data_IF_614074365430
#
_entry.id   IF_614074365430
#
_cell.length_a   1.000
_cell.length_b   1.000
_cell.length_c   1.000
_cell.angle_alpha   90.00
_cell.angle_beta   90.00
_cell.angle_gamma   90.00
#
_symmetry.space_group_name_H-M   'P 1'
#
loop_
_entity.id
_entity.type
_entity.pdbx_description
1 polymer ?
#
# COMPACT_ATOMS: atom_id res chain seq x y z
N UNK A 1 38.85 -13.95 61.85
CA UNK A 1 38.24 -12.57 61.20
C UNK A 1 39.13 -11.34 61.62
N UNK A 2 38.95 -10.87 60.30
CA UNK A 2 39.86 -9.33 60.32
C UNK A 2 40.03 -8.68 58.54
N UNK A 3 38.77 -7.65 59.02
CA UNK A 3 38.76 -6.39 58.24
C UNK A 3 39.61 -6.83 56.94
N UNK A 4 38.83 -5.54 56.52
CA UNK A 4 39.55 -4.19 55.30
C UNK A 4 39.56 -4.35 54.29
N UNK A 5 38.34 -3.38 52.87
CA UNK A 5 38.69 -2.44 52.36
C UNK A 5 39.34 -2.72 51.42
N UNK A 6 39.30 -2.15 49.96
CA UNK A 6 39.49 -1.80 49.15
C UNK A 6 40.37 -2.10 48.06
N UNK A 7 39.34 -1.78 46.83
CA UNK A 7 39.96 -1.43 45.62
C UNK A 7 39.62 -0.94 44.46
N UNK A 8 38.99 0.34 44.35
CA UNK A 8 38.75 1.15 43.38
C UNK A 8 39.34 1.35 42.04
N UNK A 9 39.37 0.74 40.92
CA UNK A 9 40.06 0.68 39.77
C UNK A 9 39.19 0.90 38.45
N UNK A 10 38.78 2.41 38.03
CA UNK A 10 38.31 2.60 37.37
C UNK A 10 39.25 2.16 36.04
N UNK A 11 38.58 2.52 34.72
CA UNK A 11 38.84 2.72 33.80
C UNK A 11 37.86 3.23 32.82
N UNK A 12 38.05 4.19 32.41
CA UNK A 12 37.56 5.01 31.50
C UNK A 12 38.60 5.36 30.19
N UNK A 13 38.16 4.77 29.33
CA UNK A 13 39.40 4.75 27.83
C UNK A 13 38.18 4.58 26.88
N UNK A 14 37.85 5.68 26.19
CA UNK A 14 37.65 6.26 24.86
C UNK A 14 37.73 5.29 23.31
N UNK A 15 36.94 5.49 22.61
CA UNK A 15 36.74 5.48 21.35
C UNK A 15 36.78 3.77 20.63
N UNK A 16 36.13 4.06 19.17
CA UNK A 16 36.11 3.53 17.95
C UNK A 16 35.06 2.06 18.04
N UNK A 17 34.27 2.41 17.09
CA UNK A 17 33.26 1.08 16.36
C UNK A 17 31.94 0.92 16.61
N UNK A 18 30.94 1.03 15.48
CA UNK A 18 31.32 1.31 14.28
C UNK A 18 30.29 2.18 14.03
N UNK A 19 30.09 3.08 12.47
CA UNK A 19 28.70 3.51 12.00
C UNK A 19 27.90 2.52 11.29
N UNK A 20 27.85 1.30 12.12
CA UNK A 20 26.93 0.41 11.47
C UNK A 20 25.66 1.37 10.83
N UNK A 21 25.86 1.76 9.77
CA UNK A 21 24.47 1.91 8.55
C UNK A 21 23.46 0.85 9.03
N UNK A 22 22.72 0.93 9.97
CA UNK A 22 21.35 0.26 10.57
C UNK A 22 20.40 0.55 9.01
N UNK A 23 20.37 -0.39 7.79
CA UNK A 23 19.40 -0.37 6.94
C UNK A 23 18.29 -0.72 7.47
N UNK A 24 17.71 0.21 8.25
CA UNK A 24 16.22 0.44 8.36
C UNK A 24 15.28 -0.74 7.11
N UNK A 25 14.59 -1.57 8.06
CA UNK A 25 13.68 -1.75 6.75
C UNK A 25 13.37 -1.07 5.97
N UNK A 26 12.84 -0.96 5.03
CA UNK A 26 12.10 -0.11 4.20
C UNK A 26 10.61 -0.14 4.33
N UNK A 27 9.88 1.05 4.57
CA UNK A 27 8.51 0.56 4.82
C UNK A 27 7.91 -0.39 3.70
N UNK A 28 6.98 -0.92 4.24
CA UNK A 28 6.08 -2.38 3.70
C UNK A 28 5.71 -1.38 2.66
N UNK A 29 5.27 -2.31 2.05
CA UNK A 29 3.91 -2.47 0.70
C UNK A 29 2.66 -2.00 1.54
N UNK A 30 1.66 -0.89 1.16
CA UNK A 30 0.51 -1.22 2.04
C UNK A 30 -0.56 -1.13 0.79
N UNK A 31 -1.92 -0.90 1.15
CA UNK A 31 -3.04 -0.47 0.12
C UNK A 31 -3.15 0.72 1.02
N UNK A 32 -3.29 2.08 0.68
CA UNK A 32 -3.19 3.40 1.44
C UNK A 32 -5.04 3.81 0.68
N UNK A 33 -5.57 2.92 -0.08
CA UNK A 33 -7.02 3.54 0.16
C UNK A 33 -7.86 2.67 -1.42
N UNK A 34 -9.17 2.66 -0.81
CA UNK A 34 -10.56 1.52 -1.55
C UNK A 34 -11.14 2.61 -2.07
N UNK A 35 -11.00 2.84 -3.34
CA UNK A 35 -12.39 3.62 -4.01
C UNK A 35 -13.14 3.44 -4.86
N UNK A 36 -14.35 3.29 -4.51
CA UNK A 36 -15.76 2.77 -5.21
C UNK A 36 -16.82 3.27 -5.81
N UNK A 37 -17.48 2.52 -6.79
CA UNK A 37 -18.21 3.66 -7.45
C UNK A 37 -19.27 2.23 -7.96
N UNK A 38 -20.75 2.47 -8.11
CA UNK A 38 -21.99 2.14 -8.74
C UNK A 38 -22.02 2.36 -10.25
N UNK A 39 -21.73 1.12 -11.17
CA UNK A 39 -21.55 1.07 -12.37
C UNK A 39 -20.09 1.97 -12.57
N UNK A 40 -19.71 1.64 -12.03
CA UNK A 40 -18.11 2.61 -12.51
C UNK A 40 -17.12 1.94 -13.57
N UNK A 41 -17.74 1.10 -14.41
CA UNK A 41 -17.10 0.39 -15.67
C UNK A 41 -15.83 -0.40 -14.93
N UNK A 42 -15.12 -0.56 -15.95
CA UNK A 42 -13.69 -1.64 -15.63
C UNK A 42 -14.11 -3.14 -15.66
N UNK A 43 -12.98 -3.80 -15.38
CA UNK A 43 -13.11 -5.41 -15.13
C UNK A 43 -12.36 -5.91 -13.86
N UNK A 44 -12.50 -7.04 -13.15
CA UNK A 44 -11.67 -7.47 -12.17
C UNK A 44 -9.87 -7.93 -12.96
N UNK A 45 -9.19 -7.44 -12.20
CA UNK A 45 -7.47 -7.34 -12.88
C UNK A 45 -7.03 -8.44 -11.71
N UNK A 46 -5.93 -9.18 -12.18
CA UNK A 46 -5.25 -10.33 -11.33
C UNK A 46 -3.90 -9.61 -10.90
N UNK A 47 -3.60 -8.72 -11.43
CA UNK A 47 -2.05 -7.88 -11.21
C UNK A 47 -2.73 -6.46 -11.46
N UNK A 48 -1.94 -5.64 -10.54
CA UNK A 48 -1.69 -4.11 -10.27
C UNK A 48 -0.94 -3.63 -11.33
N UNK A 49 -1.87 -2.29 -11.73
CA UNK A 49 -1.35 -1.63 -12.71
C UNK A 49 -0.33 -0.21 -12.10
N UNK A 50 0.99 -0.14 -12.39
CA UNK A 50 1.77 0.86 -12.26
C UNK A 50 1.31 2.39 -12.56
N UNK A 51 1.17 3.32 -11.72
CA UNK A 51 1.12 4.52 -11.79
C UNK A 51 2.34 5.95 -11.74
N UNK A 52 2.99 5.59 -11.96
CA UNK A 52 4.51 6.29 -12.10
C UNK A 52 4.34 7.71 -12.83
N UNK A 53 3.76 7.51 -13.53
CA UNK A 53 3.78 9.19 -14.53
C UNK A 53 2.37 9.17 -14.97
N UNK A 54 1.90 10.95 -15.26
CA UNK A 54 0.39 11.67 -15.66
C UNK A 54 -0.19 10.73 -16.77
N UNK A 55 0.68 9.77 -17.84
CA UNK A 55 0.09 9.51 -18.83
C UNK A 55 -0.22 7.72 -18.72
N UNK A 56 0.38 7.11 -17.84
CA UNK A 56 -0.09 6.30 -16.99
C UNK A 56 -1.25 6.21 -16.59
N UNK A 57 -1.32 7.18 -15.48
CA UNK A 57 -2.52 8.09 -15.12
C UNK A 57 -4.31 7.52 -15.71
N UNK A 58 -3.81 8.97 -16.81
CA UNK A 58 -4.47 8.91 -18.23
C UNK A 58 -5.16 7.85 -18.74
N UNK A 59 -4.37 6.80 -18.62
CA UNK A 59 -4.36 5.31 -19.84
C UNK A 59 -5.00 4.86 -19.02
N UNK A 60 -4.73 4.73 -17.42
CA UNK A 60 -5.45 3.96 -16.40
C UNK A 60 -7.07 4.60 -16.26
N UNK A 61 -6.90 5.82 -16.36
CA UNK A 61 -8.71 6.26 -15.99
C UNK A 61 -9.36 6.39 -17.23
N UNK A 62 -8.83 6.11 -18.26
CA UNK A 62 -9.77 5.58 -19.90
C UNK A 62 -10.73 4.93 -19.52
N UNK A 63 -10.13 3.69 -18.70
CA UNK A 63 -11.10 2.77 -19.03
C UNK A 63 -12.46 2.54 -17.82
N UNK A 64 -12.50 3.90 -17.23
CA UNK A 64 -13.41 3.85 -15.98
C UNK A 64 -14.75 4.81 -16.48
N UNK A 65 -15.91 4.83 -16.11
CA UNK A 65 -16.92 5.83 -16.27
C UNK A 65 -15.88 7.05 -15.62
N UNK A 66 -16.90 8.38 -16.12
CA UNK A 66 -16.31 9.52 -15.69
C UNK A 66 -16.23 9.88 -14.13
N UNK A 67 -17.38 8.97 -13.55
CA UNK A 67 -17.46 9.63 -11.88
C UNK A 67 -16.37 8.95 -11.21
N UNK A 68 -16.55 7.35 -11.77
CA UNK A 68 -15.12 7.00 -10.50
C UNK A 68 -13.81 7.30 -11.59
N UNK A 69 -13.20 7.57 -12.44
CA UNK A 69 -12.30 7.96 -13.08
C UNK A 69 -12.35 9.49 -12.28
N UNK A 70 -13.05 10.69 -11.80
CA UNK A 70 -12.40 11.61 -11.22
C UNK A 70 -12.58 11.42 -9.97
N UNK A 71 -13.03 10.35 -8.92
CA UNK A 71 -12.62 9.90 -7.90
C UNK A 71 -11.48 9.26 -7.61
N UNK A 72 -11.15 8.24 -8.39
CA UNK A 72 -9.65 8.04 -8.48
C UNK A 72 -8.80 8.85 -9.01
N UNK A 73 -8.78 10.03 -9.88
CA UNK A 73 -7.79 11.25 -9.84
C UNK A 73 -7.57 11.99 -8.86
N UNK A 74 -8.52 12.00 -7.91
CA UNK A 74 -8.54 12.33 -6.71
C UNK A 74 -7.89 11.99 -5.75
N UNK A 75 -7.68 10.93 -5.60
CA UNK A 75 -7.41 9.86 -4.78
C UNK A 75 -5.88 9.95 -4.85
N UNK A 76 -5.95 9.58 -6.53
CA UNK A 76 -4.10 9.45 -6.94
C UNK A 76 -3.61 10.37 -6.35
N UNK A 77 -3.97 12.11 -6.61
CA UNK A 77 -3.21 13.03 -6.28
C UNK A 77 -2.91 13.44 -5.12
N UNK A 78 -3.83 12.22 -4.08
CA UNK A 78 -3.57 12.71 -2.79
C UNK A 78 -2.08 11.55 -2.38
N UNK A 79 -2.12 10.13 -2.52
CA UNK A 79 -1.24 9.63 -2.43
C UNK A 79 0.06 9.86 -2.69
N UNK A 80 -0.10 10.58 -4.24
CA UNK A 80 1.13 10.52 -5.31
C UNK A 80 1.87 11.64 -4.02
N UNK A 81 3.57 10.99 -3.70
CA UNK A 81 4.24 11.71 -2.77
C UNK A 81 5.18 11.21 -1.81
N UNK A 82 4.74 9.89 -1.56
CA UNK A 82 5.10 8.76 -0.20
C UNK A 82 6.58 8.53 -0.43
N UNK A 83 7.40 8.71 -1.68
CA UNK A 83 8.66 8.08 -1.60
C UNK A 83 8.98 7.16 -2.29
N UNK A 84 7.90 6.37 -3.05
CA UNK A 84 7.68 5.66 -3.88
C UNK A 84 7.00 5.16 -5.15
N UNK A 85 6.36 4.16 -5.22
CA UNK A 85 5.34 3.87 -6.80
C UNK A 85 4.06 4.00 -6.21
N UNK A 86 3.04 4.36 -6.72
CA UNK A 86 2.18 4.21 -6.58
C UNK A 86 1.36 2.69 -7.73
N UNK A 87 0.38 2.15 -7.08
CA UNK A 87 -0.29 0.91 -8.24
C UNK A 87 -1.89 0.87 -7.95
N UNK A 88 -2.58 0.48 -8.87
CA UNK A 88 -3.68 0.29 -8.65
C UNK A 88 -4.15 -0.42 -9.58
N UNK A 89 -5.73 -1.66 -8.84
CA UNK A 89 -5.74 -2.78 -9.13
C UNK A 89 -7.48 -2.61 -9.20
N UNK A 90 -7.95 -3.33 -10.05
CA UNK A 90 -9.66 -3.53 -10.07
C UNK A 90 -9.70 -4.48 -8.86
N UNK A 91 -9.90 -4.34 -8.03
CA UNK A 91 -10.11 -6.03 -6.71
C UNK A 91 -11.27 -6.86 -6.93
N UNK A 92 -12.25 -5.83 -7.40
CA UNK A 92 -13.25 -6.57 -6.92
C UNK A 92 -14.57 -5.65 -7.95
N UNK A 93 -15.40 -6.30 -8.48
CA UNK A 93 -16.63 -5.87 -9.20
C UNK A 93 -18.01 -6.86 -8.78
N UNK A 94 -18.78 -6.38 -7.96
CA UNK A 94 -19.80 -6.79 -7.30
C UNK A 94 -20.49 -6.16 -6.65
N UNK A 95 -21.60 -6.84 -6.07
CA UNK A 95 -22.37 -5.95 -5.36
C UNK A 95 -21.86 -5.50 -3.82
N UNK A 96 -20.86 -6.04 -3.31
CA UNK A 96 -20.59 -5.45 -1.97
C UNK A 96 -19.33 -4.69 -1.97
N UNK A 97 -19.20 -3.88 -1.58
CA UNK A 97 -17.92 -3.51 -1.46
C UNK A 97 -16.74 -3.97 0.08
N UNK A 98 -15.21 -4.35 -1.04
CA UNK A 98 -14.27 -5.02 0.70
C UNK A 98 -13.96 -3.87 1.79
N UNK A 99 -14.56 -4.72 2.34
CA UNK A 99 -13.93 -3.39 3.55
C UNK A 99 -12.55 -3.79 3.81
N UNK A 100 -11.18 -3.58 2.88
CA UNK A 100 -9.69 -3.52 3.29
C UNK A 100 -9.19 -4.55 2.29
N UNK A 101 -8.33 -4.37 1.93
CA UNK A 101 -6.98 -5.26 1.09
C UNK A 101 -5.69 -5.28 1.86
N UNK A 102 -5.30 -6.02 1.59
CA UNK A 102 -3.89 -6.73 1.24
C UNK A 102 -2.99 -6.16 0.34
N UNK A 103 -1.83 -6.33 0.35
CA UNK A 103 -0.62 -6.18 -0.52
C UNK A 103 0.41 -7.43 -0.97
N UNK A 104 0.50 -7.93 -1.76
CA UNK A 104 1.88 -8.60 -2.21
C UNK A 104 2.61 -8.13 -3.15
N UNK A 105 3.79 -7.52 -2.84
CA UNK A 105 5.06 -6.99 -3.49
C UNK A 105 6.10 -7.58 -3.74
N UNK A 106 6.06 -9.05 -4.42
CA UNK A 106 7.42 -10.32 -4.30
C UNK A 106 7.65 -9.42 -6.19
N UNK A 107 7.15 -10.57 -6.81
CA UNK A 107 7.94 -10.65 -8.11
C UNK A 107 6.68 -9.43 -9.21
N UNK A 108 5.39 -9.59 -9.12
CA UNK A 108 4.42 -8.59 -9.34
C UNK A 108 3.83 -8.10 -8.12
N UNK A 109 3.10 -6.84 -8.60
CA UNK A 109 2.14 -6.32 -6.97
C UNK A 109 0.94 -7.07 -7.40
N UNK A 110 0.21 -7.41 -6.50
CA UNK A 110 -1.16 -8.32 -6.56
C UNK A 110 -1.61 -7.25 -5.09
N UNK A 111 -2.80 -6.73 -5.74
CA UNK A 111 -3.72 -6.48 -4.14
C UNK A 111 -5.01 -7.10 -3.94
N UNK A 112 -5.36 -7.74 -2.88
CA UNK A 112 -6.34 -8.78 -2.13
C UNK A 112 -7.29 -8.12 -1.62
N UNK A 113 -8.41 -8.45 -2.21
CA UNK A 113 -9.18 -7.61 -1.02
C UNK A 113 -9.66 -8.64 -0.23
N UNK A 114 -10.24 -8.08 0.84
CA UNK A 114 -10.78 -8.61 1.88
C UNK A 114 -12.14 -9.43 2.12
N UNK A 115 -12.21 -10.17 2.96
CA UNK A 115 -13.63 -10.98 2.22
C UNK A 115 -14.76 -10.45 3.17
N UNK A 116 -16.28 -9.63 1.91
CA UNK A 116 -17.03 -9.85 2.79
C UNK A 116 -17.94 -10.29 3.65
N UNK A 117 -17.87 -10.11 4.67
CA UNK A 117 -18.33 -11.03 5.64
C UNK A 117 -20.20 -11.35 5.20
N UNK A 118 -20.95 -10.62 5.00
CA UNK A 118 -22.85 -10.95 4.89
C UNK A 118 -22.61 -10.31 3.32
N UNK A 119 -22.41 -11.25 1.96
CA UNK A 119 -22.58 -10.52 0.79
C UNK A 119 -23.71 -10.66 0.46
N UNK A 120 -24.17 -10.22 -0.18
CA UNK A 120 -25.77 -9.64 -1.00
C UNK A 120 -25.97 -10.36 -1.87
N UNK A 121 -27.16 -11.30 -2.08
CA UNK A 121 -27.97 -12.29 -3.08
C UNK A 121 -27.90 -11.43 -4.53
N UNK A 122 -28.33 -10.92 -4.31
CA UNK A 122 -29.05 -9.46 -5.36
C UNK A 122 -27.69 -8.85 -5.77
N UNK A 123 -27.54 -8.46 -7.13
CA UNK A 123 -27.00 -7.41 -7.44
C UNK A 123 -27.74 -6.55 -8.72
N UNK A 124 -28.63 -5.71 -7.91
CA UNK A 124 -29.38 -4.51 -8.75
C UNK A 124 -28.25 -3.60 -9.88
N UNK A 125 -27.32 -3.47 -8.70
CA UNK A 125 -26.11 -2.54 -9.75
C UNK A 125 -24.82 -3.25 -9.25
N UNK A 126 -23.86 -3.34 -10.18
CA UNK A 126 -22.28 -3.61 -9.82
C UNK A 126 -21.83 -2.73 -9.37
N UNK A 127 -21.11 -2.81 -8.58
CA UNK A 127 -19.61 -1.59 -7.96
C UNK A 127 -18.61 -2.53 -8.02
N UNK A 128 -17.65 -1.23 -9.07
CA UNK A 128 -16.17 -1.23 -9.15
C UNK A 128 -15.37 -0.99 -7.75
N UNK A 129 -14.64 -1.88 -7.23
CA UNK A 129 -13.72 -1.24 -6.05
C UNK A 129 -12.26 -1.38 -6.72
N UNK A 130 -11.56 -0.54 -7.10
CA UNK A 130 -9.96 -0.18 -7.14
C UNK A 130 -9.49 0.42 -5.83
N UNK A 131 -8.27 -0.34 -5.65
CA UNK A 131 -7.18 -0.60 -4.46
C UNK A 131 -6.08 0.40 -5.03
N UNK A 132 -5.71 1.51 -4.64
CA UNK A 132 -4.69 2.02 -4.87
C UNK A 132 -3.47 1.69 -3.56
N UNK A 133 -2.58 0.91 -3.62
CA UNK A 133 -0.96 0.57 -3.08
C UNK A 133 0.50 0.91 -3.24
N UNK A 134 0.74 1.77 -2.30
CA UNK A 134 1.82 1.94 -2.28
C UNK A 134 3.25 1.36 -2.27
N UNK A 135 4.05 1.16 -2.78
CA UNK A 135 4.86 0.15 -2.97
C UNK A 135 6.33 1.21 -2.88
N UNK A 136 7.43 1.18 -1.63
CA UNK A 136 8.40 1.64 -1.72
C UNK A 136 9.28 0.98 -2.75
N UNK A 137 10.45 2.33 -3.01
CA UNK A 137 11.42 1.74 -4.34
C UNK A 137 12.55 1.16 -3.85
N UNK A 138 12.88 0.62 -2.61
CA UNK A 138 13.63 -0.18 -1.59
C UNK A 138 12.91 -1.71 -0.82
N UNK A 139 12.16 -2.38 -2.03
CA UNK A 139 11.76 -3.57 -1.93
C UNK A 139 13.02 -4.22 -2.61
#
# INVERSE_FOLDING_TARGET
MGRMLGSVVGVLLLAACASEGQSEPGAPAEVVRLVSQTAGGGQGETTATRLATDAEVDRYLARFDASLAEKLRAAIEQERGAGGTLWAQVVAVGCDVPPGASVEATDDVVVRPDPVASRKPECLAPVTTVALAFVPANQ
#
